data_IF_213341980624
#
_entry.id   IF_213341980624
#
_cell.length_a   1.000
_cell.length_b   1.000
_cell.length_c   1.000
_cell.angle_alpha   90.00
_cell.angle_beta   90.00
_cell.angle_gamma   90.00
#
_symmetry.space_group_name_H-M   'P 1'
#
loop_
_entity.id
_entity.type
_entity.pdbx_description
1 polymer ?
#
# COMPACT_ATOMS: atom_id res chain seq x y z
N UNK A 1 6.52 7.74 -29.61
CA UNK A 1 5.66 7.07 -29.11
C UNK A 1 4.35 7.01 -29.73
N UNK A 2 4.07 5.73 -30.07
CA UNK A 2 2.57 5.02 -30.89
C UNK A 2 2.32 4.01 -29.33
N UNK A 3 1.08 4.95 -28.69
CA UNK A 3 0.73 4.22 -27.31
C UNK A 3 -0.51 3.42 -27.39
N UNK A 4 -0.80 2.41 -27.33
CA UNK A 4 -1.96 1.70 -27.61
C UNK A 4 -1.50 0.89 -29.15
N UNK A 5 -0.30 1.10 -29.80
CA UNK A 5 0.29 0.63 -31.02
C UNK A 5 1.11 -0.70 -30.63
N UNK A 6 -0.25 -1.74 -30.54
CA UNK A 6 0.37 -3.65 -30.09
C UNK A 6 0.87 -4.14 -31.37
N UNK A 7 1.42 -5.48 -30.73
CA UNK A 7 2.15 -6.44 -31.86
C UNK A 7 1.28 -7.09 -31.56
N UNK A 8 0.31 -7.68 -32.57
CA UNK A 8 -0.84 -9.15 -32.39
C UNK A 8 -0.70 -9.91 -33.42
N UNK A 9 -0.23 -11.01 -33.38
CA UNK A 9 -0.58 -11.89 -35.09
C UNK A 9 -1.86 -12.29 -35.49
N UNK A 10 -2.87 -12.00 -34.54
CA UNK A 10 -4.51 -12.36 -34.72
C UNK A 10 -4.68 -10.66 -35.75
N UNK A 11 -5.34 -11.16 -37.50
CA UNK A 11 -5.55 -10.22 -37.94
C UNK A 11 -7.20 -9.88 -38.06
N UNK A 12 -8.09 -10.55 -37.53
CA UNK A 12 -9.74 -10.48 -37.35
C UNK A 12 -9.95 -9.34 -36.19
N UNK A 13 -10.34 -8.23 -36.45
CA UNK A 13 -10.43 -7.17 -35.90
C UNK A 13 -9.26 -6.63 -35.23
N UNK A 14 -8.25 -6.43 -36.23
CA UNK A 14 -7.21 -5.88 -35.51
C UNK A 14 -6.93 -4.94 -36.58
N UNK A 15 -7.29 -3.69 -36.38
CA UNK A 15 -6.83 -2.70 -37.15
C UNK A 15 -5.62 -1.75 -37.57
N UNK A 16 -4.73 -2.03 -37.16
CA UNK A 16 -3.59 -2.23 -37.33
C UNK A 16 -2.99 -2.81 -38.60
N UNK A 17 -3.59 -4.52 -38.28
CA UNK A 17 -3.38 -5.19 -39.72
C UNK A 17 -3.76 -4.95 -40.68
N UNK A 18 -5.09 -3.98 -40.62
CA UNK A 18 -5.80 -3.73 -41.89
C UNK A 18 -5.58 -2.48 -42.70
N UNK A 19 -4.74 -1.89 -41.30
CA UNK A 19 -4.46 -0.32 -42.30
C UNK A 19 -3.33 -0.30 -42.64
N UNK A 20 -3.05 0.29 -44.14
CA UNK A 20 -2.18 0.43 -44.79
C UNK A 20 -0.67 1.46 -44.33
N UNK A 21 0.32 0.38 -43.43
CA UNK A 21 1.16 1.10 -42.69
C UNK A 21 2.44 0.79 -43.38
N UNK A 22 2.87 1.53 -44.61
CA UNK A 22 4.03 1.88 -45.42
C UNK A 22 5.44 1.89 -44.80
N UNK A 23 5.20 3.33 -43.94
CA UNK A 23 6.22 3.80 -43.29
C UNK A 23 6.59 2.99 -42.42
N UNK A 24 5.66 2.76 -41.70
CA UNK A 24 6.07 1.30 -40.05
C UNK A 24 6.29 0.12 -40.67
N UNK A 25 6.14 -0.69 -41.59
CA UNK A 25 6.51 -1.49 -42.30
C UNK A 25 7.81 -1.48 -42.69
N UNK A 26 8.06 -0.34 -43.37
CA UNK A 26 9.81 -0.16 -43.72
C UNK A 26 10.63 0.07 -42.38
N UNK A 27 10.11 0.79 -41.76
CA UNK A 27 11.00 1.07 -40.45
C UNK A 27 11.42 -0.40 -39.63
N UNK A 28 10.47 -1.29 -39.58
CA UNK A 28 10.20 -2.71 -38.61
C UNK A 28 11.18 -3.35 -39.75
N UNK A 29 11.03 -3.25 -41.49
CA UNK A 29 11.91 -4.21 -42.09
C UNK A 29 13.06 -3.45 -42.28
N UNK A 30 13.59 -2.99 -42.30
CA UNK A 30 15.13 -1.58 -42.63
C UNK A 30 16.15 -1.51 -41.37
N UNK A 31 15.34 -1.35 -40.44
CA UNK A 31 16.17 -0.93 -39.08
C UNK A 31 16.32 -2.27 -37.95
N UNK A 32 16.97 -2.06 -37.05
CA UNK A 32 16.75 -3.00 -35.66
C UNK A 32 15.45 -3.07 -35.45
N UNK A 33 14.78 -4.14 -35.19
CA UNK A 33 13.78 -3.80 -34.29
C UNK A 33 13.79 -5.23 -33.06
N UNK A 34 13.36 -4.78 -32.06
CA UNK A 34 12.96 -5.87 -30.84
C UNK A 34 11.72 -5.99 -30.43
N UNK A 35 10.92 -6.81 -29.79
CA UNK A 35 9.54 -6.87 -29.79
C UNK A 35 10.20 -6.66 -27.84
N UNK A 36 8.95 -6.00 -27.39
CA UNK A 36 9.23 -5.55 -25.53
C UNK A 36 8.07 -5.97 -24.76
N UNK A 37 8.17 -6.35 -24.41
CA UNK A 37 6.62 -6.58 -22.94
C UNK A 37 6.57 -4.86 -22.35
N UNK A 38 5.23 -4.98 -22.28
CA UNK A 38 4.47 -3.68 -21.73
C UNK A 38 3.50 -4.49 -20.72
N UNK A 39 3.73 -5.14 -19.77
CA UNK A 39 2.79 -5.97 -18.82
C UNK A 39 3.74 -6.73 -18.29
N UNK A 40 3.39 -6.22 -16.37
CA UNK A 40 3.65 -7.36 -15.45
C UNK A 40 5.12 -6.49 -15.00
N UNK A 41 6.21 -7.84 -14.45
CA UNK A 41 7.16 -7.28 -13.95
C UNK A 41 7.92 -6.35 -14.99
N UNK A 42 8.13 -6.72 -16.04
CA UNK A 42 8.78 -6.08 -17.15
C UNK A 42 8.73 -4.65 -17.14
N UNK A 43 7.71 -4.25 -16.44
CA UNK A 43 7.00 -2.36 -16.73
C UNK A 43 6.79 -2.29 -15.32
N UNK A 44 7.24 -3.11 -14.00
CA UNK A 44 7.49 -2.70 -12.68
C UNK A 44 5.66 -3.11 -12.31
N UNK A 45 4.76 -3.95 -12.42
CA UNK A 45 3.98 -4.20 -11.56
C UNK A 45 3.94 -5.32 -11.54
N UNK A 46 2.69 -5.57 -10.92
CA UNK A 46 2.83 -7.30 -10.70
C UNK A 46 2.43 -8.55 -11.42
N UNK A 47 2.97 -9.36 -11.37
CA UNK A 47 2.73 -10.55 -12.24
C UNK A 47 1.55 -10.63 -13.09
N UNK A 48 1.16 -10.86 -14.27
CA UNK A 48 0.44 -10.94 -14.81
C UNK A 48 -0.64 -9.66 -15.49
N UNK A 49 -0.45 -8.73 -15.03
CA UNK A 49 -0.98 -7.21 -14.08
C UNK A 49 -0.78 -6.47 -15.76
N UNK A 50 -1.56 -6.06 -16.35
CA UNK A 50 -2.03 -5.41 -18.13
C UNK A 50 -1.59 -3.87 -17.31
N UNK A 51 -0.19 -3.26 -18.48
CA UNK A 51 0.42 -2.54 -18.61
C UNK A 51 -0.28 -1.12 -18.94
N UNK A 52 -0.07 0.27 -18.81
CA UNK A 52 -0.54 1.20 -18.99
C UNK A 52 0.54 2.18 -19.42
N UNK A 53 -0.57 3.11 -19.97
CA UNK A 53 0.63 4.54 -20.80
C UNK A 53 1.42 4.87 -19.38
N UNK A 54 1.15 5.43 -17.81
CA UNK A 54 1.48 5.83 -17.47
C UNK A 54 3.01 5.25 -17.16
N UNK A 55 2.87 3.66 -16.46
CA UNK A 55 4.52 3.28 -16.50
C UNK A 55 4.95 3.04 -17.17
N UNK A 56 4.53 2.62 -18.89
CA UNK A 56 5.18 2.96 -19.76
C UNK A 56 5.86 3.78 -20.33
N UNK A 57 5.59 5.33 -19.93
CA UNK A 57 6.36 6.28 -20.27
C UNK A 57 7.59 6.49 -19.33
N UNK A 58 6.72 6.23 -18.22
CA UNK A 58 7.88 6.10 -16.39
C UNK A 58 8.82 5.19 -17.01
N UNK A 59 8.80 4.30 -17.47
CA UNK A 59 10.18 3.34 -17.90
C UNK A 59 10.88 3.70 -18.86
N UNK A 60 9.96 4.07 -19.98
CA UNK A 60 10.88 4.94 -21.20
C UNK A 60 11.65 5.84 -21.01
N UNK A 61 11.03 6.93 -20.34
CA UNK A 61 11.47 7.66 -19.72
C UNK A 61 12.94 7.44 -18.58
N UNK A 62 12.63 6.46 -17.84
CA UNK A 62 13.89 6.11 -17.10
C UNK A 62 15.02 5.23 -17.79
N UNK A 63 14.67 4.59 -18.65
CA UNK A 63 15.75 3.60 -19.46
C UNK A 63 15.76 2.43 -18.57
N UNK A 64 14.88 2.70 -17.67
CA UNK A 64 14.91 1.02 -16.74
C UNK A 64 13.49 0.83 -16.25
N UNK A 65 13.36 -0.67 -15.60
CA UNK A 65 11.89 -0.87 -14.75
C UNK A 65 11.88 -0.15 -13.59
N UNK A 66 11.09 0.59 -13.51
CA UNK A 66 10.34 1.65 -12.36
C UNK A 66 9.20 0.63 -11.86
N UNK A 67 10.10 0.06 -10.15
CA UNK A 67 8.94 -0.69 -9.68
C UNK A 67 7.71 0.23 -9.26
N UNK A 68 6.67 -0.08 -9.78
CA UNK A 68 5.45 0.40 -8.80
C UNK A 68 5.20 -0.03 -7.05
N UNK A 69 4.71 0.63 -6.25
CA UNK A 69 5.14 0.53 -5.10
C UNK A 69 4.55 -0.96 -4.56
N UNK A 70 3.35 -1.69 -4.58
CA UNK A 70 3.02 -2.60 -4.41
C UNK A 70 4.64 -3.56 -4.71
N UNK A 71 4.99 -3.48 -6.35
CA UNK A 71 5.60 -4.90 -6.34
C UNK A 71 6.98 -4.58 -6.21
N UNK A 72 7.71 -3.13 -5.60
CA UNK A 72 8.46 -3.11 -5.15
C UNK A 72 8.94 -3.74 -3.76
N UNK A 73 7.91 -3.53 -2.92
CA UNK A 73 7.85 -3.77 -1.26
C UNK A 73 7.84 -5.40 -1.68
N UNK A 74 7.30 -6.01 -2.62
CA UNK A 74 6.45 -7.44 -2.52
C UNK A 74 7.96 -8.14 -2.83
N UNK A 75 8.93 -7.21 -3.66
CA UNK A 75 10.45 -7.86 -4.42
C UNK A 75 11.15 -7.67 -3.13
N UNK A 76 11.03 -6.26 -2.54
CA UNK A 76 11.84 -6.19 -1.57
C UNK A 76 11.51 -7.53 -0.01
N UNK A 77 10.73 -7.77 0.19
CA UNK A 77 10.42 -9.27 0.95
C UNK A 77 11.14 -10.29 0.65
N UNK A 78 11.04 -10.70 -0.82
CA UNK A 78 11.84 -11.83 -1.43
C UNK A 78 12.79 -11.89 -1.71
N UNK A 79 13.67 -10.74 -1.94
CA UNK A 79 15.41 -10.50 -1.89
C UNK A 79 16.11 -10.36 -0.53
N UNK A 80 14.60 -9.99 0.42
CA UNK A 80 15.45 -10.42 2.17
C UNK A 80 16.07 -8.55 2.49
N UNK A 81 15.43 -7.60 1.41
CA UNK A 81 15.67 -5.79 2.20
C UNK A 81 14.98 -5.60 3.35
N UNK A 82 13.46 -5.65 2.95
CA UNK A 82 12.38 -5.64 3.70
C UNK A 82 12.79 -5.60 4.96
N UNK A 83 14.12 -6.88 5.47
CA UNK A 83 14.03 -7.01 7.03
C UNK A 83 15.21 -6.21 7.36
N UNK A 84 15.78 -5.85 6.85
CA UNK A 84 16.87 -4.53 6.88
C UNK A 84 16.55 -3.13 6.92
N UNK A 85 15.15 -2.98 6.91
CA UNK A 85 14.59 -1.59 6.13
C UNK A 85 14.57 -0.64 8.13
N UNK A 86 15.14 0.37 7.92
CA UNK A 86 15.54 1.36 9.08
C UNK A 86 14.67 1.31 9.64
N UNK A 87 13.68 1.97 9.35
CA UNK A 87 12.28 2.49 10.14
C UNK A 87 11.79 1.19 10.78
N UNK A 88 11.40 0.29 10.08
CA UNK A 88 10.93 -0.83 10.62
C UNK A 88 11.57 -1.77 11.94
N UNK A 89 13.08 -1.60 11.77
CA UNK A 89 13.63 -1.89 12.66
C UNK A 89 13.69 -1.37 14.01
N UNK A 90 13.71 0.07 13.45
CA UNK A 90 13.57 0.70 14.71
C UNK A 90 12.18 0.87 15.67
N UNK A 91 11.13 0.47 15.04
CA UNK A 91 10.21 0.24 15.66
C UNK A 91 10.15 -1.20 16.65
N UNK A 92 10.87 -2.47 15.72
CA UNK A 92 10.51 -3.35 16.75
C UNK A 92 11.68 -3.44 17.39
N UNK A 93 12.79 -2.67 17.29
CA UNK A 93 13.77 -2.33 18.74
C UNK A 93 12.74 -1.85 19.43
N UNK A 94 12.38 -0.55 19.25
CA UNK A 94 11.94 0.20 20.38
C UNK A 94 10.39 -0.72 21.19
N UNK A 95 9.89 -1.55 20.33
CA UNK A 95 9.26 -2.51 21.13
C UNK A 95 9.84 -3.48 22.27
N UNK A 96 11.12 -3.89 21.33
CA UNK A 96 11.71 -4.81 22.48
C UNK A 96 12.23 -3.93 23.70
N UNK A 97 13.10 -2.89 23.32
CA UNK A 97 14.05 -2.23 24.56
C UNK A 97 12.85 -1.61 25.63
N UNK A 98 11.78 -1.49 25.22
CA UNK A 98 10.14 -1.13 26.55
C UNK A 98 9.66 -2.25 26.98
N UNK A 99 10.13 -3.30 26.69
CA UNK A 99 8.86 -4.22 26.90
C UNK A 99 7.76 -4.19 26.94
N UNK A 100 7.30 -3.33 25.20
CA UNK A 100 6.07 -2.70 24.53
C UNK A 100 5.72 -3.85 24.13
N UNK A 101 4.74 -3.24 23.26
CA UNK A 101 4.04 -3.97 21.83
C UNK A 101 4.50 -3.07 20.61
N UNK A 102 3.89 -3.76 19.56
CA UNK A 102 3.84 -3.47 18.22
C UNK A 102 2.90 -3.65 17.89
N UNK A 103 3.04 -2.83 16.81
CA UNK A 103 0.96 -2.82 16.22
C UNK A 103 1.32 -2.98 15.14
N UNK A 104 0.62 -3.66 14.05
CA UNK A 104 0.12 -3.63 12.83
C UNK A 104 -1.26 -3.06 12.32
N UNK A 105 -1.06 -2.37 11.64
CA UNK A 105 -2.38 -1.83 11.29
C UNK A 105 -2.43 -1.54 9.77
N UNK A 106 -3.59 -2.08 9.11
CA UNK A 106 -4.25 -1.47 7.83
C UNK A 106 -5.14 -2.45 6.75
N UNK A 107 -5.22 -2.10 5.87
CA UNK A 107 -6.17 -2.37 4.64
C UNK A 107 -5.78 -4.33 4.72
N UNK A 108 -6.83 -5.73 4.96
CA UNK A 108 -6.86 -6.74 5.22
C UNK A 108 -6.88 -7.05 3.99
N UNK A 109 -6.96 -7.01 2.55
CA UNK A 109 -6.75 -8.18 1.70
C UNK A 109 -5.94 -8.02 0.86
N UNK A 110 -5.89 -9.00 -0.43
CA UNK A 110 -5.00 -9.00 -1.58
C UNK A 110 -5.15 -8.19 -2.80
N UNK A 111 -6.25 -7.02 -2.89
CA UNK A 111 -6.42 -6.15 -4.12
C UNK A 111 -6.02 -5.35 -4.24
N UNK A 112 -4.27 -5.14 -3.44
CA UNK A 112 -3.05 -4.29 -3.73
C UNK A 112 -3.17 -2.95 -4.24
N UNK A 113 -4.28 -2.45 -4.06
CA UNK A 113 -4.53 -1.00 -3.95
C UNK A 113 -4.28 -0.35 -3.41
N UNK A 114 -4.49 -0.21 -1.52
CA UNK A 114 -3.99 0.77 -0.58
C UNK A 114 -3.14 -0.47 0.00
N UNK A 115 -3.00 -1.79 -0.33
CA UNK A 115 -1.95 -2.77 0.94
C UNK A 115 -2.34 -3.71 0.31
N UNK A 116 -1.44 -4.65 0.57
CA UNK A 116 -1.15 -6.13 0.33
C UNK A 116 -1.02 -6.94 1.45
N UNK A 117 -1.77 -8.11 1.91
CA UNK A 117 -1.62 -9.11 2.88
C UNK A 117 -0.57 -9.73 3.11
N UNK A 118 0.11 -9.95 1.95
CA UNK A 118 1.76 -10.64 2.12
C UNK A 118 2.82 -9.57 2.58
N UNK A 119 2.54 -8.40 2.38
CA UNK A 119 3.29 -6.85 3.25
C UNK A 119 3.09 -7.52 4.76
N UNK A 120 1.66 -7.35 5.31
CA UNK A 120 1.39 -7.98 6.53
C UNK A 120 1.95 -9.27 7.05
N UNK A 121 2.44 -9.93 6.85
CA UNK A 121 3.14 -11.39 6.55
C UNK A 121 4.34 -11.24 6.53
N UNK A 122 5.24 -10.13 5.64
CA UNK A 122 6.57 -10.12 6.01
C UNK A 122 6.93 -9.47 7.19
N UNK A 123 6.03 -8.55 7.71
CA UNK A 123 6.19 -7.67 9.19
C UNK A 123 5.94 -8.73 10.42
N UNK A 124 5.11 -9.47 10.12
CA UNK A 124 4.83 -11.01 11.05
C UNK A 124 6.45 -11.12 11.17
N UNK A 125 6.63 -12.33 10.07
CA UNK A 125 7.73 -12.68 10.02
C UNK A 125 9.18 -11.66 10.83
N UNK A 126 9.34 -10.65 9.99
CA UNK A 126 10.00 -9.87 10.77
C UNK A 126 10.10 -9.62 12.21
N UNK A 127 8.77 -9.61 12.59
CA UNK A 127 8.94 -9.71 14.21
C UNK A 127 9.29 -10.80 14.98
N UNK A 128 9.16 -12.01 14.24
CA UNK A 128 9.39 -13.34 14.50
C UNK A 128 10.88 -13.11 14.41
N UNK A 129 11.53 -13.04 13.72
CA UNK A 129 12.77 -12.62 13.56
C UNK A 129 13.37 -11.62 14.71
N UNK A 130 12.74 -10.56 14.99
CA UNK A 130 13.62 -9.82 16.16
C UNK A 130 12.81 -10.13 17.46
N UNK A 131 12.54 -11.78 17.68
CA UNK A 131 12.36 -12.38 19.02
C UNK A 131 11.39 -11.52 19.95
N UNK A 132 9.93 -10.93 19.13
CA UNK A 132 8.88 -10.12 19.50
C UNK A 132 7.74 -10.99 20.31
N UNK A 133 7.09 -10.67 21.09
CA UNK A 133 5.99 -11.62 21.98
C UNK A 133 4.64 -10.73 21.59
N UNK A 134 4.68 -9.45 21.84
CA UNK A 134 3.72 -8.78 22.08
C UNK A 134 3.24 -8.08 20.64
N UNK A 135 2.62 -9.35 19.77
CA UNK A 135 2.48 -8.49 18.42
C UNK A 135 0.88 -8.37 18.03
N UNK A 136 0.18 -7.51 17.54
CA UNK A 136 -0.94 -7.40 17.90
C UNK A 136 -0.99 -6.64 16.35
N UNK A 137 -1.99 -7.08 15.66
CA UNK A 137 -2.88 -6.91 14.38
C UNK A 137 -3.97 -6.40 14.61
N UNK A 138 -4.19 -5.03 13.95
CA UNK A 138 -5.42 -4.46 13.95
C UNK A 138 -6.21 -4.14 12.15
N UNK A 139 -7.42 -5.23 11.86
CA UNK A 139 -7.71 -5.45 10.47
C UNK A 139 -8.40 -4.03 9.99
N UNK A 140 -8.10 -3.91 9.18
CA UNK A 140 -8.93 -2.83 8.09
C UNK A 140 -9.25 -4.10 6.97
N UNK A 141 -11.00 -3.91 7.24
CA UNK A 141 -11.60 -4.88 6.31
C UNK A 141 -11.68 -4.19 4.68
N UNK A 142 -11.85 -4.75 3.59
CA UNK A 142 -12.19 -3.70 2.31
C UNK A 142 -13.04 -3.66 1.65
N UNK A 143 -14.03 -5.01 1.08
CA UNK A 143 -14.95 -4.12 0.91
C UNK A 143 -15.29 -3.35 -0.97
N UNK A 144 -14.56 -2.78 -1.19
CA UNK A 144 -14.53 -2.06 -2.64
C UNK A 144 -13.36 -2.44 -3.48
N UNK A 145 -11.97 -2.94 -3.12
CA UNK A 145 -11.08 -2.86 -4.27
C UNK A 145 -10.69 -5.13 -3.99
N UNK A 146 -11.80 -5.92 -3.32
CA UNK A 146 -11.84 -6.83 -3.48
C UNK A 146 -14.07 -6.75 -3.08
N UNK A 147 -13.97 -8.70 -3.30
CA UNK A 147 -15.65 -8.64 -3.64
C UNK A 147 -16.41 -8.12 -1.92
N UNK A 148 -17.35 -7.62 -1.45
CA UNK A 148 -18.08 -7.40 0.13
C UNK A 148 -17.83 -7.84 1.16
N UNK A 149 -17.92 -9.05 1.00
CA UNK A 149 -18.11 -10.19 1.70
C UNK A 149 -16.90 -11.05 1.68
N UNK A 150 -15.31 -10.90 1.66
CA UNK A 150 -14.60 -11.47 0.94
C UNK A 150 -13.98 -11.24 2.72
N UNK A 151 -13.85 -10.15 3.15
CA UNK A 151 -13.23 -10.12 4.54
C UNK A 151 -13.35 -11.02 5.96
N UNK A 152 -13.89 -11.66 5.98
CA UNK A 152 -14.09 -13.29 6.82
C UNK A 152 -12.60 -13.82 6.14
N UNK A 153 -12.65 -13.98 5.22
CA UNK A 153 -11.77 -15.07 4.23
C UNK A 153 -10.53 -15.11 4.79
N UNK A 154 -10.10 -13.41 4.64
CA UNK A 154 -9.19 -13.12 4.83
C UNK A 154 -8.21 -12.61 6.45
N UNK A 155 -9.22 -12.64 7.53
CA UNK A 155 -9.15 -12.94 8.87
C UNK A 155 -8.34 -14.28 9.25
N UNK A 156 -9.49 -15.46 8.40
CA UNK A 156 -8.93 -16.64 8.72
C UNK A 156 -7.73 -17.10 8.44
N UNK A 157 -7.53 -16.22 7.05
CA UNK A 157 -6.40 -16.31 6.56
C UNK A 157 -5.17 -16.32 7.14
N UNK A 158 -5.11 -14.76 7.58
CA UNK A 158 -4.41 -13.70 8.85
C UNK A 158 -4.05 -15.27 10.02
N UNK A 159 -5.57 -15.11 10.52
CA UNK A 159 -4.90 -16.24 11.64
C UNK A 159 -4.24 -18.09 11.52
N UNK A 160 -4.27 -18.41 10.47
CA UNK A 160 -3.58 -19.13 9.90
C UNK A 160 -2.70 -18.96 9.87
N UNK A 161 -1.83 -17.96 9.15
CA UNK A 161 -0.67 -17.49 8.45
C UNK A 161 -0.03 -17.10 10.13
N UNK A 162 -0.74 -16.59 11.07
CA UNK A 162 -0.24 -15.85 12.30
C UNK A 162 0.22 -17.15 13.17
N UNK A 163 -0.72 -18.33 13.13
CA UNK A 163 0.30 -19.48 13.97
C UNK A 163 0.70 -20.51 13.41
N UNK A 164 0.93 -19.90 11.38
CA UNK A 164 2.35 -20.88 10.90
C UNK A 164 3.67 -19.86 11.84
N UNK A 165 3.68 -18.82 11.79
CA UNK A 165 4.78 -18.26 11.83
C UNK A 165 4.90 -18.23 13.61
N UNK A 166 4.14 -18.58 14.24
CA UNK A 166 4.16 -18.31 15.72
C UNK A 166 3.86 -17.01 16.67
N UNK A 167 3.39 -16.18 15.26
CA UNK A 167 3.11 -14.95 16.76
C UNK A 167 2.15 -14.44 16.09
N UNK A 168 1.85 -13.53 16.26
CA UNK A 168 0.20 -12.10 16.37
C UNK A 168 -0.78 -12.58 17.09
N UNK A 169 -1.65 -11.55 17.44
CA UNK A 169 -3.35 -11.70 17.68
C UNK A 169 -3.66 -10.66 16.66
N UNK A 170 -4.59 -10.78 16.79
CA UNK A 170 -6.17 -9.70 15.98
C UNK A 170 -6.76 -8.65 17.39
N UNK A 171 -6.10 -7.98 17.43
CA UNK A 171 -6.74 -7.02 18.48
C UNK A 171 -7.61 -5.76 17.77
N UNK A 172 -7.92 -5.89 16.99
CA UNK A 172 -8.96 -5.14 16.84
C UNK A 172 -9.76 -5.14 14.85
N UNK A 173 -11.15 -5.42 14.83
CA UNK A 173 -11.93 -5.10 13.45
C UNK A 173 -12.47 -3.95 12.76
N UNK A 174 -12.61 -3.28 11.48
CA UNK A 174 -12.80 -2.20 11.33
C UNK A 174 -12.97 -2.60 9.85
N UNK A 175 -14.09 -1.69 9.47
CA UNK A 175 -14.19 -1.44 7.87
C UNK A 175 -14.20 -0.18 7.75
N UNK A 176 -13.24 -0.57 6.20
CA UNK A 176 -12.62 1.14 5.79
C UNK A 176 -12.97 2.10 5.81
N UNK A 177 -14.38 2.20 6.15
CA UNK A 177 -15.54 3.54 5.98
C UNK A 177 -14.97 4.27 7.31
N UNK A 178 -14.98 3.65 8.22
CA UNK A 178 -14.18 4.45 9.69
C UNK A 178 -12.80 4.36 10.00
N UNK A 179 -12.21 3.56 9.47
CA UNK A 179 -10.28 3.58 9.77
C UNK A 179 -9.80 4.13 8.56
N UNK A 180 -10.11 4.26 7.36
CA UNK A 180 -9.69 5.03 6.13
C UNK A 180 -10.43 5.81 5.66
N UNK A 181 -11.07 6.82 6.38
CA UNK A 181 -11.89 7.79 5.67
C UNK A 181 -10.89 9.03 5.33
N UNK A 182 -10.78 9.60 4.35
CA UNK A 182 -10.27 10.63 3.36
C UNK A 182 -10.80 12.35 3.22
N UNK A 183 -12.85 12.14 3.68
CA UNK A 183 -13.16 13.26 3.61
C UNK A 183 -13.14 13.95 4.96
N UNK A 184 -12.65 13.98 6.04
CA UNK A 184 -12.66 14.67 7.21
C UNK A 184 -13.86 14.64 7.76
N UNK A 185 -14.32 13.20 7.81
CA UNK A 185 -15.50 12.68 8.91
C UNK A 185 -14.76 11.85 9.93
N UNK A 186 -14.06 12.71 10.85
CA UNK A 186 -13.97 12.49 11.78
C UNK A 186 -14.13 12.05 13.04
N UNK A 187 -15.89 11.99 12.67
CA UNK A 187 -16.87 11.41 13.57
C UNK A 187 -16.28 9.66 13.35
N UNK A 188 -16.05 9.06 12.48
CA UNK A 188 -15.91 7.70 11.48
C UNK A 188 -14.49 7.75 12.18
N UNK A 189 -13.81 8.14 11.91
CA UNK A 189 -12.31 8.31 12.40
C UNK A 189 -12.12 7.85 14.02
N UNK A 190 -12.69 9.05 14.01
CA UNK A 190 -12.34 8.83 15.93
C UNK A 190 -13.01 7.07 16.34
N UNK A 191 -14.28 6.72 15.98
CA UNK A 191 -14.58 5.37 16.63
C UNK A 191 -13.43 4.04 16.01
N UNK A 192 -12.46 4.50 15.13
CA UNK A 192 -11.42 3.55 14.56
C UNK A 192 -10.34 3.68 16.32
N UNK A 193 -10.13 5.13 16.32
CA UNK A 193 -9.10 5.38 16.86
C UNK A 193 -9.64 4.94 18.13
N UNK A 194 -10.63 5.27 19.19
CA UNK A 194 -11.02 5.00 20.26
C UNK A 194 -11.07 3.06 20.25
N UNK A 195 -11.24 2.27 19.09
CA UNK A 195 -11.07 0.85 19.67
C UNK A 195 -9.95 0.89 19.45
N UNK A 196 -8.97 1.38 18.67
CA UNK A 196 -7.34 1.16 18.79
C UNK A 196 -6.44 1.31 20.34
N UNK A 197 -7.20 2.60 20.90
CA UNK A 197 -6.35 2.83 21.39
C UNK A 197 -6.70 2.83 22.58
N UNK A 198 -8.76 3.26 23.42
CA UNK A 198 -9.28 2.96 24.61
C UNK A 198 -9.83 1.54 25.03
N UNK A 199 -9.78 0.46 23.68
CA UNK A 199 -10.55 -0.47 23.50
C UNK A 199 -12.33 0.01 23.54
N UNK A 200 -12.81 0.76 23.08
CA UNK A 200 -14.11 1.03 23.05
C UNK A 200 -14.65 0.68 21.66
N UNK A 201 -15.60 -0.01 21.62
CA UNK A 201 -16.29 -0.25 20.09
C UNK A 201 -17.25 -1.99 20.32
N UNK A 202 -17.73 -2.12 19.48
CA UNK A 202 -18.28 -3.47 19.62
C UNK A 202 -17.19 -4.61 20.17
N UNK A 203 -18.39 -5.72 20.36
CA UNK A 203 -17.40 -6.41 21.57
C UNK A 203 -17.24 -8.11 20.77
N UNK A 204 -16.41 -8.71 20.45
CA UNK A 204 -15.72 -10.24 20.30
C UNK A 204 -15.32 -10.92 20.83
N UNK A 205 -15.13 -12.37 20.73
CA UNK A 205 -14.21 -12.76 21.68
C UNK A 205 -13.67 -13.97 20.40
N UNK A 206 -14.01 -13.50 18.82
CA UNK A 206 -13.28 -14.18 18.27
C UNK A 206 -13.16 -13.75 17.29
N UNK A 207 -12.30 -13.04 15.99
CA UNK A 207 -12.10 -12.11 14.67
C UNK A 207 -13.15 -13.05 13.86
N UNK A 208 -12.92 -13.83 13.48
CA UNK A 208 -13.39 -14.55 12.00
C UNK A 208 -15.39 -14.54 12.30
N UNK A 209 -15.78 -14.88 13.72
CA UNK A 209 -17.48 -14.67 13.98
C UNK A 209 -17.65 -13.13 14.42
N UNK A 210 -16.52 -12.55 15.05
CA UNK A 210 -17.69 -11.04 14.67
C UNK A 210 -17.72 -10.64 13.76
N UNK A 211 -16.58 -10.72 12.43
CA UNK A 211 -17.25 -10.69 11.01
C UNK A 211 -18.44 -11.17 10.39
N UNK A 212 -18.27 -12.25 10.97
CA UNK A 212 -19.80 -12.87 10.43
C UNK A 212 -20.39 -12.20 11.10
N UNK A 213 -20.82 -12.04 12.26
CA UNK A 213 -21.96 -11.37 13.02
C UNK A 213 -21.93 -9.98 12.26
N UNK A 214 -21.15 -9.25 11.63
CA UNK A 214 -21.27 -8.24 11.12
C UNK A 214 -22.02 -8.65 10.01
N UNK A 215 -22.07 -9.71 8.87
CA UNK A 215 -22.41 -10.10 7.83
C UNK A 215 -24.34 -10.40 7.62
N UNK A 216 -24.28 -10.91 9.03
CA UNK A 216 -25.73 -11.45 9.77
C UNK A 216 -26.66 -10.12 10.07
N UNK A 217 -26.20 -8.98 10.37
CA UNK A 217 -26.63 -7.58 10.41
C UNK A 217 -25.95 -6.81 9.15
N UNK A 218 -26.48 -7.56 7.88
CA UNK A 218 -26.54 -6.92 6.53
C UNK A 218 -25.84 -6.18 6.60
N UNK A 219 -24.25 -5.62 7.48
CA UNK A 219 -22.80 -4.86 7.76
C UNK A 219 -21.63 -5.77 7.02
N UNK A 220 -20.96 -5.47 5.51
CA UNK A 220 -20.55 -5.55 4.62
C UNK A 220 -19.23 -4.94 5.30
N UNK A 221 -17.99 -5.60 4.44
CA UNK A 221 -16.35 -5.36 4.78
C UNK A 221 -16.00 -4.14 4.89
N UNK A 222 -16.90 -3.36 4.20
CA UNK A 222 -16.64 -1.82 4.40
C UNK A 222 -16.85 -1.37 5.57
N UNK A 223 -18.25 -1.55 6.12
CA UNK A 223 -19.02 -0.76 6.83
C UNK A 223 -18.59 -1.37 8.65
N UNK A 224 -18.02 -3.18 8.32
CA UNK A 224 -17.45 -3.41 9.70
C UNK A 224 -17.23 -2.10 10.36
N UNK A 225 -18.51 -1.95 12.11
CA UNK A 225 -18.07 -1.10 12.64
C UNK A 225 -16.90 -1.23 13.85
N UNK A 226 -16.08 -0.66 14.06
CA UNK A 226 -15.00 -0.86 15.15
C UNK A 226 -15.14 -2.04 16.00
N UNK A 227 -14.61 -3.18 16.21
CA UNK A 227 -14.92 -4.52 16.83
C UNK A 227 -13.64 -4.49 17.38
N UNK A 228 -13.58 -4.24 19.02
CA UNK A 228 -12.37 -5.04 19.69
C UNK A 228 -12.38 -6.72 20.07
N UNK A 229 -11.76 -7.10 19.65
CA UNK A 229 -10.89 -8.57 20.38
C UNK A 229 -10.80 -8.68 22.02
N UNK A 230 -11.71 -9.71 22.71
CA UNK A 230 -11.51 -9.75 24.00
C UNK A 230 -10.96 -10.95 24.29
N UNK A 231 -10.39 -11.35 25.51
CA UNK A 231 -9.73 -12.57 26.00
C UNK A 231 -9.92 -11.69 27.71
N UNK A 232 -10.91 -13.05 28.18
CA UNK A 232 -11.22 -12.69 29.29
C UNK A 232 -12.15 -11.76 30.06
N UNK A 233 -12.57 -11.07 29.09
CA UNK A 233 -13.08 -9.93 29.14
C UNK A 233 -12.47 -8.65 29.17
N UNK A 234 -11.49 -8.72 28.87
CA UNK A 234 -10.46 -7.52 28.71
C UNK A 234 -10.01 -7.68 26.93
N UNK A 235 -9.95 -6.57 26.22
CA UNK A 235 -9.42 -6.51 24.97
C UNK A 235 -7.84 -7.30 25.05
N UNK A 236 -7.24 -8.06 23.79
CA UNK A 236 -6.27 -8.38 23.55
C UNK A 236 -5.31 -7.52 23.29
N UNK A 237 -5.61 -6.24 23.02
CA UNK A 237 -4.54 -5.18 22.90
C UNK A 237 -4.91 -3.98 22.79
N UNK A 238 -4.87 -2.91 23.02
CA UNK A 238 -4.80 -1.40 22.95
C UNK A 238 -3.46 -0.64 22.62
N UNK A 239 -3.28 0.24 21.74
CA UNK A 239 -2.25 0.96 21.46
C UNK A 239 -1.68 1.98 22.79
N UNK A 240 -0.83 1.96 23.70
CA UNK A 240 -0.18 2.20 24.60
C UNK A 240 0.78 3.19 24.38
N UNK A 241 1.43 4.05 25.55
CA UNK A 241 2.76 5.01 25.23
C UNK A 241 3.82 4.06 24.85
N UNK A 242 4.87 4.37 24.63
CA UNK A 242 6.07 3.87 23.85
C UNK A 242 5.59 2.28 23.09
N UNK A 243 4.93 1.75 23.10
CA UNK A 243 4.25 0.57 21.89
C UNK A 243 5.12 1.40 20.32
N UNK A 244 4.60 0.62 19.60
CA UNK A 244 5.20 0.90 18.19
C UNK A 244 3.89 0.90 17.30
N UNK A 245 4.18 1.02 16.17
CA UNK A 245 2.32 1.21 15.45
C UNK A 245 3.32 0.94 14.06
N UNK A 246 2.99 0.27 13.40
CA UNK A 246 3.52 0.28 11.75
C UNK A 246 2.12 0.23 10.98
N UNK A 247 2.10 1.36 10.04
CA UNK A 247 1.01 1.18 8.92
C UNK A 247 1.14 0.90 7.57
N UNK A 248 0.70 -0.42 7.50
CA UNK A 248 1.21 -1.15 6.06
C UNK A 248 0.56 -0.84 4.55
N UNK A 249 -0.58 -0.08 4.89
CA UNK A 249 -0.89 0.89 3.45
C UNK A 249 0.58 1.98 2.99
N UNK A 250 0.25 0.87 1.74
CA UNK A 250 1.37 1.69 0.72
C UNK A 250 0.57 2.91 -0.17
N UNK A 251 -0.48 3.41 -0.31
CA UNK A 251 -1.20 4.18 -0.48
C UNK A 251 -1.86 5.12 0.41
N UNK A 252 -1.11 6.69 0.47
CA UNK A 252 -1.33 7.98 1.34
C UNK A 252 -2.75 7.90 1.70
N UNK A 253 -3.80 8.23 0.34
CA UNK A 253 -4.64 9.38 0.68
C UNK A 253 -5.73 8.52 1.84
N UNK A 254 -5.53 7.72 1.52
CA UNK A 254 -6.86 6.98 3.00
C UNK A 254 -5.64 6.76 4.42
N UNK A 255 -4.85 6.87 4.24
CA UNK A 255 -3.87 7.05 5.99
C UNK A 255 -3.62 7.99 6.43
N UNK A 256 -3.98 9.46 5.71
CA UNK A 256 -3.15 10.15 6.50
C UNK A 256 -4.42 10.58 7.83
N UNK A 257 -5.70 10.59 7.86
CA UNK A 257 -6.54 10.98 8.89
C UNK A 257 -6.25 9.86 9.99
N UNK A 258 -6.33 9.07 10.03
CA UNK A 258 -5.94 8.19 11.15
C UNK A 258 -4.49 8.61 11.50
N UNK A 259 -3.66 8.71 10.98
CA UNK A 259 -2.30 9.04 11.14
C UNK A 259 -2.13 10.08 11.83
N UNK A 260 -2.75 11.06 11.50
CA UNK A 260 -2.95 12.87 11.98
C UNK A 260 -3.33 12.40 13.49
N UNK A 261 -4.33 11.57 14.10
CA UNK A 261 -4.96 10.94 15.39
C UNK A 261 -3.74 10.78 15.88
N UNK A 262 -2.78 9.92 15.62
CA UNK A 262 -2.25 9.20 16.47
C UNK A 262 -0.54 10.28 16.29
N UNK A 263 -0.24 11.43 15.17
CA UNK A 263 0.86 11.45 15.16
C UNK A 263 1.32 13.25 15.59
N UNK A 264 -0.10 14.14 15.35
CA UNK A 264 0.34 15.19 15.28
C UNK A 264 0.28 16.20 16.64
N UNK A 265 0.82 16.56 16.99
CA UNK A 265 1.09 16.93 18.71
C UNK A 265 -0.36 17.94 18.52
N UNK A 266 -0.68 18.88 17.52
CA UNK A 266 -1.76 19.80 17.24
C UNK A 266 -3.25 19.31 16.84
N UNK A 267 -3.21 17.90 16.82
CA UNK A 267 -4.32 17.06 16.42
C UNK A 267 -6.26 18.09 16.92
N UNK A 268 -7.08 18.30 15.32
CA UNK A 268 -8.12 19.14 15.82
C UNK A 268 -9.75 18.26 15.40
N UNK A 269 -8.87 16.83 15.07
CA UNK A 269 -10.33 16.39 14.23
C UNK A 269 -11.23 16.16 15.24
N UNK A 270 -10.76 15.64 16.63
CA UNK A 270 -11.88 14.48 17.13
C UNK A 270 -10.87 15.13 19.14
N UNK A 271 -11.96 15.54 20.18
CA UNK A 271 -10.90 15.39 21.29
C UNK A 271 -10.36 14.35 21.97
N UNK A 272 -9.08 14.23 22.08
CA UNK A 272 -8.06 12.90 22.57
C UNK A 272 -7.79 13.45 23.92
N UNK A 273 -7.43 12.83 24.86
CA UNK A 273 -6.54 13.02 26.12
C UNK A 273 -5.05 13.24 26.24
N UNK A 274 -4.56 12.93 25.65
CA UNK A 274 -3.22 12.98 24.84
C UNK A 274 -2.74 12.48 23.85
N UNK A 275 -1.73 12.92 23.00
CA UNK A 275 -1.42 12.16 21.87
C UNK A 275 -0.43 11.40 22.68
N UNK A 276 -0.46 9.94 22.22
CA UNK A 276 0.55 8.84 22.55
C UNK A 276 1.94 8.98 22.51
N UNK A 277 3.02 8.75 23.33
CA UNK A 277 4.35 8.62 22.73
C UNK A 277 4.44 6.93 22.14
N UNK A 278 4.40 7.30 21.23
CA UNK A 278 4.59 5.65 20.06
C UNK A 278 5.45 5.78 18.89
N UNK A 279 6.23 5.22 18.61
CA UNK A 279 6.90 4.74 17.59
C UNK A 279 6.26 4.39 16.10
N UNK A 280 5.77 5.16 15.55
CA UNK A 280 5.11 5.44 14.35
C UNK A 280 5.54 5.04 13.66
N UNK A 281 4.96 4.23 12.49
CA UNK A 281 5.79 3.82 10.59
C UNK A 281 4.83 3.83 9.72
N UNK A 282 5.26 5.03 8.94
CA UNK A 282 4.05 5.06 7.65
C UNK A 282 4.76 3.80 6.81
N UNK A 283 4.13 3.20 5.89
CA UNK A 283 4.93 2.51 5.07
C UNK A 283 5.31 3.27 3.64
N UNK A 284 4.66 4.07 3.48
CA UNK A 284 4.73 5.43 2.69
C UNK A 284 5.15 6.84 3.26
N UNK A 285 5.41 7.74 2.38
CA UNK A 285 5.33 9.17 2.90
C UNK A 285 3.68 9.26 2.63
N UNK A 286 2.77 9.62 3.51
CA UNK A 286 1.33 9.60 3.49
C UNK A 286 1.08 11.27 3.50
N UNK A 287 1.90 11.83 4.11
CA UNK A 287 2.26 13.53 3.96
C UNK A 287 3.43 14.47 4.52
N UNK A 288 4.12 14.94 4.07
CA UNK A 288 4.92 15.61 4.83
C UNK A 288 5.47 16.43 5.71
N UNK A 289 3.82 16.89 5.77
CA UNK A 289 3.47 17.90 7.54
C UNK A 289 2.81 16.85 8.52
N UNK A 290 2.85 15.80 8.39
CA UNK A 290 2.70 14.84 9.47
C UNK A 290 4.07 14.57 10.73
N UNK A 291 3.82 15.21 11.35
CA UNK A 291 4.94 14.84 12.51
C UNK A 291 4.70 13.52 13.27
N UNK A 292 6.34 13.69 13.95
CA UNK A 292 6.49 12.29 15.22
C UNK A 292 5.91 10.93 14.27
N UNK A 293 6.67 11.27 12.83
CA UNK A 293 6.24 9.89 12.13
C UNK A 293 7.58 8.80 11.58
N UNK A 294 8.03 7.73 11.41
CA UNK A 294 9.31 7.25 10.91
C UNK A 294 8.40 6.87 9.11
N UNK A 295 9.03 6.98 7.86
CA UNK A 295 8.73 6.10 6.72
C UNK A 295 9.72 5.41 6.58
N UNK A 296 8.74 3.93 5.94
CA UNK A 296 9.43 2.81 5.76
C UNK A 296 10.14 2.75 4.14
N UNK A 297 9.45 3.31 3.36
CA UNK A 297 9.53 3.30 1.70
C UNK A 297 9.51 4.73 1.35
N UNK A 298 10.61 5.43 1.63
CA UNK A 298 10.86 6.86 0.34
C UNK A 298 10.46 6.93 -1.28
N UNK A 299 9.80 7.74 -1.04
CA UNK A 299 9.54 7.55 -2.95
C UNK A 299 10.35 7.57 -3.49
N UNK A 300 11.08 7.05 -4.31
CA UNK A 300 12.47 6.64 -4.90
C UNK A 300 12.48 7.85 -6.11
N UNK A 301 13.01 9.19 -5.99
CA UNK A 301 13.85 10.30 -7.34
C UNK A 301 14.60 9.36 -8.23
N UNK A 302 14.06 9.37 -9.06
CA UNK A 302 14.61 8.76 -10.61
C UNK A 302 15.98 9.88 -11.16
N UNK A 303 16.99 9.39 -11.46
CA UNK A 303 18.22 10.10 -11.69
C UNK A 303 18.56 9.42 -12.79
N UNK A 304 19.07 10.90 -13.85
CA UNK A 304 19.53 10.04 -15.15
C UNK A 304 18.54 9.35 -16.15
N UNK A 305 17.40 10.61 -16.23
CA UNK A 305 15.97 10.37 -17.20
C UNK A 305 16.31 10.27 -18.53
N UNK A 306 15.72 10.30 -19.95
CA UNK A 306 16.41 10.44 -21.40
C UNK A 306 16.39 11.42 -21.24
N UNK A 307 15.54 12.25 -20.52
CA UNK A 307 15.89 14.33 -20.67
C UNK A 307 16.93 14.63 -20.11
N UNK A 308 17.67 14.44 -18.72
CA UNK A 308 18.55 15.10 -18.08
C UNK A 308 19.68 14.07 -19.13
N UNK A 309 19.54 13.26 -19.46
CA UNK A 309 21.35 12.51 -20.72
C UNK A 309 20.72 13.45 -21.84
N UNK A 310 20.13 13.66 -22.21
CA UNK A 310 19.86 15.10 -23.53
C UNK A 310 20.80 16.14 -23.36
N UNK A 311 20.01 17.04 -21.91
CA UNK A 311 20.40 17.75 -21.37
C UNK A 311 22.26 17.72 -21.11
N UNK A 312 22.45 16.97 -20.80
CA UNK A 312 23.60 16.84 -20.02
C UNK A 312 24.65 16.19 -21.60
N UNK A 313 24.03 16.43 -22.61
CA UNK A 313 25.07 16.50 -24.08
C UNK A 313 24.80 17.57 -24.96
N UNK A 314 24.00 18.54 -24.11
CA UNK A 314 23.58 19.54 -24.89
C UNK A 314 22.58 19.33 -26.18
N UNK A 315 21.76 18.25 -26.03
CA UNK A 315 20.92 17.74 -27.66
C UNK A 315 19.58 17.91 -26.71
N UNK A 316 19.17 18.92 -27.70
CA UNK A 316 18.08 19.91 -28.03
C UNK A 316 16.69 18.59 -27.91
N UNK A 317 15.27 18.81 -26.88
CA UNK A 317 14.19 17.83 -27.20
C UNK A 317 13.21 18.82 -27.34
N UNK A 318 11.80 17.93 -27.81
CA UNK A 318 10.49 18.55 -28.08
C UNK A 318 9.85 17.46 -27.25
N UNK A 319 8.82 18.07 -26.48
CA UNK A 319 7.87 16.74 -26.12
C UNK A 319 6.43 18.07 -26.44
N UNK A 320 5.39 16.88 -27.08
CA UNK A 320 4.08 17.39 -28.26
C UNK A 320 3.81 15.80 -27.95
N UNK A 321 1.92 16.28 -27.42
CA UNK A 321 1.07 15.01 -27.52
C UNK A 321 -0.16 16.05 -27.87
N UNK A 322 -1.11 14.82 -27.32
CA UNK A 322 -2.17 15.67 -27.35
C UNK A 322 -2.50 16.07 -26.09
N UNK A 323 -3.76 16.68 -25.36
CA UNK A 323 -4.43 16.74 -23.86
C UNK A 323 -3.78 15.88 -23.11
N UNK A 324 -4.79 14.81 -23.00
CA UNK A 324 -4.79 13.17 -22.10
C UNK A 324 -3.25 13.11 -22.09
N UNK A 325 -2.48 13.26 -23.49
CA UNK A 325 -1.13 12.27 -22.77
C UNK A 325 0.03 13.50 -22.67
N UNK A 326 -0.56 14.83 -22.32
CA UNK A 326 0.35 15.84 -21.74
C UNK A 326 1.16 15.58 -20.71
N UNK A 327 0.54 15.07 -19.41
CA UNK A 327 0.74 14.34 -18.34
C UNK A 327 2.80 13.07 -18.58
N UNK A 328 1.70 12.38 -19.71
CA UNK A 328 2.48 10.85 -19.84
C UNK A 328 3.62 11.70 -20.44
N UNK A 329 3.85 12.35 -21.51
CA UNK A 329 4.97 12.98 -22.04
C UNK A 329 6.00 13.81 -21.26
N UNK A 330 5.33 14.52 -20.51
CA UNK A 330 6.45 15.66 -18.99
C UNK A 330 6.19 14.57 -18.08
N UNK A 331 5.84 14.66 -17.06
CA UNK A 331 5.34 14.11 -15.65
C UNK A 331 5.67 12.55 -15.51
N UNK A 332 4.98 12.39 -15.98
CA UNK A 332 5.61 10.27 -16.76
C UNK A 332 6.74 9.92 -16.66
N UNK A 333 6.94 10.43 -17.93
CA UNK A 333 8.37 10.21 -18.42
C UNK A 333 9.43 10.61 -17.97
N UNK A 334 9.67 12.14 -17.37
CA UNK A 334 10.50 12.54 -16.26
C UNK A 334 10.80 11.89 -14.79
N UNK A 335 9.77 10.68 -15.15
CA UNK A 335 10.12 10.09 -13.54
C UNK A 335 9.28 10.40 -12.25
N UNK A 336 8.36 11.38 -12.42
CA UNK A 336 7.55 12.44 -11.41
C UNK A 336 7.63 13.28 -11.05
N UNK A 337 8.34 13.78 -12.04
CA UNK A 337 8.86 15.02 -11.97
C UNK A 337 8.08 16.47 -12.87
N UNK A 338 7.64 17.31 -12.99
CA UNK A 338 6.89 18.13 -14.02
C UNK A 338 8.06 19.42 -14.44
#
# INVERSE_FOLDING_TARGET
ILDGYGLNDRHDGNAVYEAKTPVMDGLMKDYPFVKGNASGLAVGLPDGQMGNSEVGHMNMGAGRIVYQELTRITKEIQDGDFFKNEALLTAMKNAKDNDSAIHFMGLLSDGGVHSHNTHLYGLLEMAKREGLKKVYVHCFLDGRDTPPASGKEFVEQLEAKMKEIGVGEIGVISGRYYAMDRDNRWDRVELAYKALTQGEGVKGTDAAAAVQASYDDDKTDEFVLPTVIEKDGKPVATISDKDSVVFFNFRPDRAREITRAFCDDDFKGFERAKRLDTTFVCFTEYDDTIQNKLVAFHKVLLHNTFGEYLAAHDMTQARIAETEKYAHVTFFFNGGVE
#
